data_IF_735023525805
#
_entry.id   IF_735023525805
#
_cell.length_a   1.000
_cell.length_b   1.000
_cell.length_c   1.000
_cell.angle_alpha   90.00
_cell.angle_beta   90.00
_cell.angle_gamma   90.00
#
_symmetry.space_group_name_H-M   'P 1'
#
loop_
_entity.id
_entity.type
_entity.pdbx_description
1 polymer ?
#
# COMPACT_ATOMS: atom_id res chain seq x y z
N UNK A 1 -19.13 -29.58 -3.32
CA UNK A 1 -18.25 -28.08 -3.86
C UNK A 1 -17.65 -27.82 -2.49
N UNK A 2 -16.62 -27.74 -2.54
CA UNK A 2 -15.58 -27.36 -1.30
C UNK A 2 -15.76 -26.02 -1.21
N UNK A 3 -16.19 -25.72 0.22
CA UNK A 3 -16.11 -23.85 0.57
C UNK A 3 -14.71 -23.32 -0.13
N UNK A 4 -15.27 -22.43 -1.12
CA UNK A 4 -13.90 -21.46 -1.83
C UNK A 4 -13.07 -21.01 -0.15
N UNK A 5 -11.88 -21.16 -0.27
CA UNK A 5 -11.51 -20.60 0.89
C UNK A 5 -11.09 -19.27 0.70
N UNK A 6 -11.52 -18.07 1.70
CA UNK A 6 -11.06 -16.73 1.82
C UNK A 6 -9.38 -16.44 1.72
N UNK A 7 -9.60 -15.35 0.86
CA UNK A 7 -7.96 -14.61 0.44
C UNK A 7 -7.50 -13.49 1.46
N UNK A 8 -6.30 -13.74 1.88
CA UNK A 8 -6.06 -12.71 3.23
C UNK A 8 -4.25 -12.35 2.56
N UNK A 9 -4.53 -11.01 2.54
CA UNK A 9 -3.27 -9.92 2.14
C UNK A 9 -2.41 -9.82 2.98
N UNK A 10 -1.25 -10.00 3.63
CA UNK A 10 -1.02 -9.69 4.61
C UNK A 10 0.74 -8.47 4.37
N UNK A 11 0.92 -7.58 4.82
CA UNK A 11 1.70 -7.00 4.39
C UNK A 11 2.72 -6.81 6.17
N UNK A 12 4.24 -7.10 5.76
CA UNK A 12 5.24 -7.07 7.14
C UNK A 12 5.63 -5.95 6.38
N UNK A 13 5.51 -5.11 7.65
CA UNK A 13 6.55 -4.15 8.04
C UNK A 13 7.18 -3.61 9.43
N UNK A 14 7.73 -3.02 9.52
CA UNK A 14 8.68 -2.31 10.58
C UNK A 14 10.06 -1.49 10.13
N UNK A 15 10.82 -1.49 11.04
CA UNK A 15 11.89 -0.24 11.04
C UNK A 15 13.07 -1.18 10.38
N UNK A 16 13.82 -0.55 10.08
CA UNK A 16 15.60 -1.36 9.27
C UNK A 16 16.07 -2.52 10.33
N UNK A 17 16.07 -3.39 9.85
CA UNK A 17 16.99 -4.44 10.58
C UNK A 17 16.29 -5.09 11.61
N UNK A 18 14.82 -5.04 11.89
CA UNK A 18 14.14 -5.17 12.59
C UNK A 18 13.56 -6.95 12.61
N UNK A 19 14.24 -7.72 11.78
CA UNK A 19 14.60 -9.07 11.12
C UNK A 19 12.72 -9.21 10.40
N UNK A 20 12.33 -8.23 9.87
CA UNK A 20 10.96 -8.77 8.89
C UNK A 20 11.75 -9.89 7.46
N UNK A 21 12.65 -9.74 6.99
CA UNK A 21 12.62 -10.68 5.95
C UNK A 21 12.94 -12.17 7.02
N UNK A 22 13.67 -12.04 7.88
CA UNK A 22 14.08 -13.69 8.77
C UNK A 22 12.96 -14.30 9.09
N UNK A 23 11.89 -13.17 9.82
CA UNK A 23 10.59 -13.78 10.58
C UNK A 23 10.14 -14.50 9.32
N UNK A 24 9.44 -13.34 7.79
CA UNK A 24 8.53 -13.83 7.19
C UNK A 24 9.26 -15.18 6.58
N UNK A 25 10.55 -15.17 5.81
CA UNK A 25 11.30 -16.40 5.42
C UNK A 25 10.88 -17.70 6.19
N UNK A 26 11.22 -17.29 7.43
CA UNK A 26 10.87 -18.48 8.40
C UNK A 26 10.02 -19.28 8.37
N UNK A 27 8.90 -18.48 8.61
CA UNK A 27 7.03 -18.48 8.74
C UNK A 27 6.95 -19.08 7.61
N UNK A 28 7.17 -18.62 6.55
CA UNK A 28 6.79 -19.18 5.16
C UNK A 28 7.40 -20.77 4.70
N UNK A 29 9.05 -21.09 5.19
CA UNK A 29 9.31 -22.56 5.46
C UNK A 29 8.38 -23.19 6.71
N UNK A 30 8.25 -22.76 7.38
CA UNK A 30 7.45 -23.46 8.61
C UNK A 30 6.35 -24.60 8.19
N UNK A 31 5.87 -23.23 7.77
CA UNK A 31 4.26 -23.61 6.63
C UNK A 31 4.30 -24.16 5.39
N UNK A 32 5.57 -25.18 5.57
CA UNK A 32 5.94 -25.99 3.92
C UNK A 32 5.46 -25.18 2.15
N UNK A 33 5.97 -23.63 2.33
CA UNK A 33 5.43 -22.79 1.11
C UNK A 33 7.00 -23.06 0.35
N UNK A 34 8.22 -23.19 1.35
CA UNK A 34 9.15 -23.51 0.54
C UNK A 34 10.40 -25.16 0.61
N UNK A 35 10.61 -25.48 -0.14
CA UNK A 35 11.38 -26.80 0.17
C UNK A 35 12.63 -26.88 0.50
N UNK A 36 13.16 -27.78 1.63
CA UNK A 36 14.32 -27.43 2.42
C UNK A 36 15.12 -27.44 1.47
N UNK A 37 15.79 -28.17 0.00
CA UNK A 37 16.39 -27.70 -0.88
C UNK A 37 17.33 -25.86 -1.17
N UNK A 38 16.01 -25.56 -0.74
CA UNK A 38 16.06 -24.03 -1.91
C UNK A 38 16.61 -23.36 -0.45
N UNK A 39 16.34 -23.64 0.62
CA UNK A 39 17.14 -23.33 2.22
C UNK A 39 18.13 -24.00 2.42
N UNK A 40 18.67 -24.76 2.04
CA UNK A 40 20.20 -25.48 2.04
C UNK A 40 20.88 -24.68 1.30
N UNK A 41 20.73 -24.34 -0.03
CA UNK A 41 21.22 -23.56 -1.21
C UNK A 41 21.10 -22.24 -0.92
N UNK A 42 20.58 -21.82 -0.22
CA UNK A 42 20.89 -20.76 0.53
C UNK A 42 21.71 -20.27 1.49
N UNK A 43 21.30 -21.33 2.75
CA UNK A 43 22.59 -21.62 3.72
C UNK A 43 23.69 -21.48 3.27
N UNK A 44 24.45 -22.09 1.99
CA UNK A 44 25.86 -22.35 1.11
C UNK A 44 26.00 -20.97 0.77
N UNK A 45 25.37 -20.26 -0.01
CA UNK A 45 25.47 -19.04 -0.45
C UNK A 45 25.55 -17.98 0.61
N UNK A 46 24.98 -17.98 1.58
CA UNK A 46 25.51 -17.19 2.84
C UNK A 46 26.51 -17.32 3.55
N UNK A 47 26.64 -18.95 3.76
CA UNK A 47 28.16 -19.14 3.99
C UNK A 47 29.50 -18.16 3.28
N UNK A 48 29.32 -18.30 2.36
CA UNK A 48 30.40 -18.34 1.00
C UNK A 48 30.09 -16.47 1.37
N UNK A 49 28.95 -15.54 1.72
CA UNK A 49 29.18 -14.13 2.08
C UNK A 49 29.31 -13.71 3.14
N UNK A 50 29.74 -14.41 4.03
CA UNK A 50 29.76 -14.02 5.48
C UNK A 50 28.83 -13.95 6.01
N UNK A 51 26.98 -13.60 6.05
CA UNK A 51 25.68 -13.76 6.21
C UNK A 51 25.00 -14.94 6.23
N UNK A 52 25.44 -16.03 7.30
CA UNK A 52 24.66 -17.24 7.63
C UNK A 52 23.52 -16.88 7.98
N UNK A 53 23.23 -16.39 8.49
CA UNK A 53 22.14 -15.80 10.07
C UNK A 53 20.88 -15.20 8.58
N UNK A 54 21.24 -14.78 7.08
CA UNK A 54 20.49 -14.36 6.06
C UNK A 54 19.81 -15.59 5.10
N UNK A 55 19.78 -16.97 5.46
CA UNK A 55 19.60 -18.02 4.62
C UNK A 55 17.76 -18.16 4.70
N UNK A 56 17.04 -16.93 5.43
CA UNK A 56 15.78 -17.31 5.76
C UNK A 56 15.50 -15.99 4.95
N UNK A 57 16.28 -14.84 5.19
CA UNK A 57 15.54 -13.39 4.39
C UNK A 57 15.95 -13.67 2.67
N UNK A 58 17.45 -14.65 2.29
CA UNK A 58 17.20 -14.43 0.99
C UNK A 58 15.74 -15.12 0.04
N UNK A 59 15.14 -15.90 0.90
CA UNK A 59 13.60 -16.05 0.22
C UNK A 59 13.18 -15.25 -0.01
N UNK A 60 13.04 -14.23 0.15
CA UNK A 60 12.05 -13.18 -0.37
C UNK A 60 13.04 -12.12 -0.98
N UNK A 61 14.02 -11.84 -0.41
CA UNK A 61 14.83 -10.86 -1.70
C UNK A 61 15.73 -11.72 -3.06
N UNK A 62 14.54 -10.90 -3.67
CA UNK A 62 15.05 -11.87 -5.45
C UNK A 62 16.02 -10.96 -5.63
N UNK A 63 16.69 -9.71 -5.54
CA UNK A 63 17.40 -8.84 -6.49
C UNK A 63 18.39 -8.97 -5.68
N UNK A 64 19.88 -9.35 -7.15
CA UNK A 64 21.01 -9.48 -6.33
C UNK A 64 21.58 -8.32 -5.46
N UNK A 65 21.29 -7.02 -5.76
CA UNK A 65 21.45 -5.95 -4.86
C UNK A 65 20.49 -6.22 -3.30
N UNK A 66 19.47 -6.55 -3.32
CA UNK A 66 19.16 -6.50 -2.34
C UNK A 66 19.94 -7.62 -0.91
N UNK A 67 20.48 -8.73 -1.57
CA UNK A 67 21.30 -9.64 -0.80
C UNK A 67 22.36 -9.17 -0.58
N UNK A 68 23.40 -8.33 -1.39
CA UNK A 68 24.26 -7.72 -0.98
C UNK A 68 24.44 -6.12 -0.31
N UNK A 69 23.45 -5.70 -0.19
CA UNK A 69 23.09 -4.73 0.45
C UNK A 69 22.30 -5.11 1.94
N UNK A 70 21.87 -6.35 2.17
CA UNK A 70 20.71 -6.76 3.14
C UNK A 70 19.86 -6.10 3.30
N UNK A 71 19.15 -5.45 2.31
CA UNK A 71 18.06 -4.44 2.22
C UNK A 71 17.26 -4.67 1.60
N UNK A 72 15.49 -4.76 1.99
CA UNK A 72 14.59 -4.90 0.40
C UNK A 72 14.50 -3.88 -0.04
N UNK A 73 14.74 -3.91 -1.40
CA UNK A 73 14.55 -2.85 -2.24
C UNK A 73 13.06 -2.63 -2.72
N UNK A 74 12.74 -3.67 -3.50
CA UNK A 74 11.45 -3.66 -3.85
C UNK A 74 9.84 -4.77 -3.18
N UNK A 75 8.91 -4.98 -3.46
CA UNK A 75 7.83 -5.44 -2.93
C UNK A 75 8.00 -6.91 -3.49
N UNK A 76 8.21 -7.79 -2.14
CA UNK A 76 8.16 -9.22 -2.56
C UNK A 76 7.22 -9.63 -2.46
N UNK A 77 6.11 -10.71 -2.96
CA UNK A 77 5.25 -11.88 -2.90
C UNK A 77 5.15 -12.66 -2.95
N UNK A 78 4.33 -13.62 -1.51
CA UNK A 78 4.58 -14.99 -1.74
C UNK A 78 3.44 -15.56 -1.09
N UNK A 79 3.11 -16.87 -1.50
CA UNK A 79 1.78 -17.11 -1.46
C UNK A 79 2.07 -18.48 -0.61
N UNK A 80 1.00 -18.47 0.27
CA UNK A 80 0.53 -19.87 1.09
C UNK A 80 -0.82 -20.16 1.07
N UNK A 81 -0.43 -21.66 1.54
CA UNK A 81 -1.86 -22.02 2.22
C UNK A 81 -2.57 -22.76 3.45
N UNK A 82 -3.39 -21.74 4.26
CA UNK A 82 -3.76 -23.01 5.35
C UNK A 82 -5.14 -23.80 5.07
N UNK A 83 -5.18 -24.54 6.29
CA UNK A 83 -6.86 -25.27 5.96
C UNK A 83 -7.61 -24.40 5.88
N UNK A 84 -8.15 -23.26 6.32
CA UNK A 84 -8.91 -22.28 6.08
C UNK A 84 -8.78 -21.13 4.68
N UNK A 85 -8.02 -20.35 4.82
CA UNK A 85 -7.37 -19.58 4.02
C UNK A 85 -6.19 -19.21 3.00
N UNK A 86 -6.49 -19.01 1.65
CA UNK A 86 -5.57 -18.09 1.41
C UNK A 86 -4.47 -17.26 1.47
N UNK A 87 -3.37 -17.49 1.82
CA UNK A 87 -2.52 -16.25 2.46
C UNK A 87 -1.93 -15.58 1.39
N UNK A 88 -1.48 -14.39 1.45
CA UNK A 88 -0.33 -13.52 0.54
C UNK A 88 0.46 -12.71 1.05
N UNK A 89 1.51 -13.05 1.79
CA UNK A 89 2.34 -12.32 2.29
C UNK A 89 2.61 -11.30 1.38
N UNK A 90 3.26 -9.97 1.65
CA UNK A 90 3.69 -9.00 1.24
C UNK A 90 5.13 -8.65 2.02
N UNK A 91 5.86 -8.15 1.46
CA UNK A 91 6.93 -8.33 2.04
C UNK A 91 7.50 -6.91 1.42
N UNK A 92 7.39 -5.77 2.92
CA UNK A 92 7.49 -4.20 2.15
C UNK A 92 9.08 -3.52 2.71
N UNK A 93 9.23 -2.82 1.65
CA UNK A 93 10.49 -2.19 2.11
C UNK A 93 10.69 -1.56 3.50
N UNK A 94 11.65 -1.51 5.09
CA UNK A 94 11.55 -1.39 5.60
C UNK A 94 12.30 0.56 5.78
N UNK A 95 13.56 0.37 4.50
CA UNK A 95 14.13 1.66 4.40
C UNK A 95 13.08 3.06 4.20
N UNK A 96 13.40 4.20 4.95
CA UNK A 96 12.34 5.33 4.36
C UNK A 96 13.17 5.84 2.48
N UNK A 97 14.45 5.32 2.05
CA UNK A 97 14.51 5.60 0.87
C UNK A 97 13.25 4.42 -0.21
N UNK A 98 12.76 3.60 0.27
CA UNK A 98 11.98 2.72 -0.54
C UNK A 98 10.30 2.58 0.53
N UNK A 99 10.34 4.37 0.59
CA UNK A 99 9.01 3.78 1.23
C UNK A 99 7.67 3.98 0.64
N UNK A 100 7.74 4.59 -1.06
CA UNK A 100 7.21 4.48 -2.28
C UNK A 100 6.28 2.50 -2.34
N UNK A 101 7.32 1.98 -2.16
CA UNK A 101 6.89 0.69 -2.46
C UNK A 101 6.23 0.01 -1.13
N UNK A 102 6.55 0.37 0.14
CA UNK A 102 6.14 0.58 1.25
C UNK A 102 4.55 0.96 1.45
N UNK A 103 4.34 2.03 0.89
CA UNK A 103 3.00 1.99 0.53
C UNK A 103 2.56 1.31 -0.51
N UNK A 104 2.75 1.18 -1.40
CA UNK A 104 2.05 0.76 -2.72
C UNK A 104 2.01 -1.07 -1.76
N UNK A 105 2.61 -1.73 -1.35
CA UNK A 105 2.28 -3.14 -0.28
C UNK A 105 1.75 -2.17 0.22
N UNK A 106 1.24 -2.10 1.49
CA UNK A 106 0.35 -1.24 2.58
C UNK A 106 -0.44 -1.51 2.15
N UNK A 107 -0.63 -0.41 0.99
CA UNK A 107 -2.33 -0.70 0.35
C UNK A 107 -3.39 -1.35 -0.28
N UNK A 108 -2.32 -2.69 -0.54
CA UNK A 108 -2.79 -3.57 -0.92
C UNK A 108 -3.40 -5.14 0.22
N UNK A 109 -3.30 -4.58 1.53
CA UNK A 109 -2.81 -5.52 2.36
C UNK A 109 -4.43 -5.39 3.14
N UNK A 110 -4.87 -6.34 3.86
CA UNK A 110 -5.97 -6.80 4.81
C UNK A 110 -5.46 -6.63 6.23
N UNK A 111 -4.31 -6.91 6.47
CA UNK A 111 -3.63 -6.91 8.00
C UNK A 111 -1.99 -6.39 7.48
N UNK A 112 -1.65 -6.19 9.08
CA UNK A 112 -0.14 -5.93 8.90
C UNK A 112 0.60 -6.59 9.67
N UNK A 113 1.64 -6.89 9.57
CA UNK A 113 2.22 -7.14 10.78
C UNK A 113 3.48 -6.61 11.15
N UNK A 114 3.47 -5.47 12.21
CA UNK A 114 4.32 -5.07 12.46
C UNK A 114 5.38 -5.49 13.37
N UNK A 115 6.74 -5.76 12.76
CA UNK A 115 7.84 -6.02 13.31
C UNK A 115 8.55 -5.30 14.35
N UNK A 116 8.59 -5.11 15.50
CA UNK A 116 9.34 -4.18 16.79
C UNK A 116 10.75 -5.64 17.14
N UNK A 117 11.84 -4.47 16.90
CA UNK A 117 12.77 -4.62 17.61
C UNK A 117 13.18 -4.73 19.00
N UNK A 118 13.25 -5.67 19.72
CA UNK A 118 12.91 -5.43 21.04
C UNK A 118 14.20 -5.24 21.56
N UNK A 119 15.44 -4.96 21.11
CA UNK A 119 17.17 -4.45 21.90
C UNK A 119 16.74 -3.32 21.96
N UNK A 120 17.93 -3.17 22.90
CA UNK A 120 18.02 -1.95 23.49
C UNK A 120 19.24 -0.79 22.39
N UNK A 121 18.02 0.01 22.49
CA UNK A 121 18.66 0.90 20.57
C UNK A 121 17.99 1.12 19.95
N UNK A 122 17.50 -0.13 19.39
CA UNK A 122 16.79 -0.88 18.76
C UNK A 122 15.31 -0.26 18.61
N UNK A 123 14.57 -0.45 19.60
CA UNK A 123 13.23 -0.21 19.92
C UNK A 123 13.16 1.65 19.88
N UNK A 124 13.64 1.62 20.46
CA UNK A 124 13.89 3.56 20.74
C UNK A 124 13.96 4.19 19.49
N UNK A 125 14.96 3.72 18.37
CA UNK A 125 15.43 4.06 17.38
C UNK A 125 13.84 4.10 16.61
N UNK A 126 12.79 3.06 16.40
CA UNK A 126 12.09 2.46 15.85
C UNK A 126 10.74 3.29 15.79
N UNK A 127 10.74 3.63 17.53
CA UNK A 127 9.70 4.18 17.98
C UNK A 127 9.96 6.08 18.14
N UNK A 128 10.96 6.73 17.76
CA UNK A 128 11.57 7.80 17.76
C UNK A 128 10.10 8.51 16.93
N UNK A 129 10.31 9.65 16.99
CA UNK A 129 9.44 10.62 15.96
C UNK A 129 9.90 10.44 14.85
N UNK A 130 11.34 10.36 14.47
CA UNK A 130 11.63 9.76 13.04
C UNK A 130 11.72 8.53 12.63
N UNK A 131 11.59 7.31 13.63
CA UNK A 131 11.38 6.24 13.96
C UNK A 131 10.68 5.45 12.79
N UNK A 132 11.26 4.25 11.67
CA UNK A 132 10.07 3.91 10.79
C UNK A 132 9.09 3.04 11.08
N UNK A 133 9.12 2.51 12.78
CA UNK A 133 8.25 1.91 13.48
C UNK A 133 6.86 2.31 13.28
N UNK A 134 7.09 3.80 13.81
CA UNK A 134 5.89 4.87 13.88
C UNK A 134 5.22 5.07 13.12
N UNK A 135 6.21 5.38 11.91
CA UNK A 135 5.84 5.83 10.39
C UNK A 135 5.01 4.95 9.50
N UNK A 136 5.28 3.39 9.65
CA UNK A 136 4.57 2.86 8.87
C UNK A 136 3.30 1.95 9.58
N UNK A 137 3.79 2.11 11.19
CA UNK A 137 2.19 2.13 11.54
C UNK A 137 1.13 3.02 11.40
N UNK A 138 1.46 4.30 11.30
CA UNK A 138 0.43 5.65 10.71
C UNK A 138 -0.04 5.10 9.51
N UNK A 139 0.98 5.10 7.97
CA UNK A 139 0.87 4.80 7.06
C UNK A 139 -0.23 3.62 7.14
N UNK A 140 0.21 2.50 7.33
CA UNK A 140 -0.91 1.14 7.40
C UNK A 140 -2.31 1.93 7.97
N UNK A 141 -2.31 2.30 9.19
CA UNK A 141 -4.01 2.93 9.51
C UNK A 141 -4.55 3.70 8.00
N UNK A 142 -3.60 4.66 7.92
CA UNK A 142 -4.29 5.72 7.20
C UNK A 142 -4.55 5.24 5.43
N UNK A 143 -3.38 3.56 4.93
CA UNK A 143 -3.65 3.28 3.97
C UNK A 143 -5.17 2.06 3.80
N UNK A 144 -5.77 1.74 5.31
CA UNK A 144 -6.76 0.76 5.53
C UNK A 144 -6.06 -0.55 5.97
N UNK A 145 -5.18 -0.51 6.05
CA UNK A 145 -5.10 -1.86 6.95
C UNK A 145 -6.10 -1.93 8.26
N UNK A 146 -7.22 -3.47 8.35
CA UNK A 146 -8.22 -3.70 8.93
C UNK A 146 -7.61 -4.08 10.44
N UNK A 147 -6.38 -4.80 10.26
CA UNK A 147 -5.87 -5.26 11.60
C UNK A 147 -4.43 -5.50 11.61
N UNK A 148 -3.97 -5.18 12.86
CA UNK A 148 -2.21 -4.99 13.26
C UNK A 148 -2.21 -6.05 14.00
N UNK A 149 -1.19 -6.54 13.80
CA UNK A 149 -0.56 -7.83 14.84
C UNK A 149 0.82 -7.36 14.97
N UNK A 150 1.02 -6.77 16.25
CA UNK A 150 2.50 -6.29 16.64
C UNK A 150 3.43 -7.47 17.34
N UNK A 151 4.53 -7.70 16.99
CA UNK A 151 5.29 -8.71 16.96
C UNK A 151 6.82 -8.63 17.22
N UNK A 152 7.50 -8.44 18.64
CA UNK A 152 8.33 -7.98 19.66
C UNK A 152 9.05 -9.00 18.93
N UNK A 153 10.13 -8.82 18.45
CA UNK A 153 11.12 -10.10 17.81
C UNK A 153 12.64 -9.76 18.58
N UNK A 154 13.53 -10.42 18.34
CA UNK A 154 14.79 -10.32 19.44
C UNK A 154 14.91 -9.96 20.43
N UNK A 155 13.55 -11.33 20.80
CA UNK A 155 13.68 -10.83 22.89
C UNK A 155 14.80 -11.74 23.20
N UNK A 156 15.27 -12.96 22.68
CA UNK A 156 16.65 -13.48 22.73
C UNK A 156 17.70 -12.22 23.15
N UNK A 157 17.81 -11.50 22.34
CA UNK A 157 19.03 -10.58 22.19
C UNK A 157 18.39 -9.14 23.68
N UNK A 158 17.66 -9.51 24.14
CA UNK A 158 16.98 -8.70 25.47
C UNK A 158 18.19 -8.97 26.53
N UNK A 159 18.33 -8.20 27.74
CA UNK A 159 19.14 -8.15 28.93
C UNK A 159 18.22 -7.89 29.96
N UNK A 160 17.70 -9.05 31.12
CA UNK A 160 17.91 -10.72 30.43
C UNK A 160 17.29 -11.20 29.21
N UNK A 161 17.81 -11.94 28.67
CA UNK A 161 16.98 -12.52 27.45
C UNK A 161 15.51 -12.98 27.41
N UNK A 162 14.58 -12.73 26.49
CA UNK A 162 13.35 -12.67 26.76
C UNK A 162 12.62 -11.68 27.86
N UNK A 163 13.37 -10.92 28.31
CA UNK A 163 12.79 -9.79 29.72
C UNK A 163 11.19 -9.91 29.17
N UNK A 164 10.61 -10.02 30.42
CA UNK A 164 9.22 -9.70 30.48
C UNK A 164 9.02 -8.24 30.69
N UNK A 165 9.73 -7.22 31.50
CA UNK A 165 9.47 -6.48 31.46
C UNK A 165 9.97 -5.11 30.25
N UNK A 166 11.21 -5.72 29.62
CA UNK A 166 10.84 -4.83 28.21
C UNK A 166 9.97 -5.21 27.28
N UNK A 167 9.09 -6.87 27.47
CA UNK A 167 7.96 -7.05 26.70
C UNK A 167 7.44 -6.29 26.87
N UNK A 168 6.46 -5.67 28.08
CA UNK A 168 5.94 -4.90 28.73
C UNK A 168 5.85 -3.89 28.76
N UNK A 169 6.88 -3.16 28.73
CA UNK A 169 7.23 -2.05 28.36
C UNK A 169 6.89 -1.82 26.50
N UNK A 170 7.29 -2.20 26.08
CA UNK A 170 6.96 -2.21 24.35
C UNK A 170 5.97 -2.50 24.33
N UNK A 171 5.01 -3.31 24.61
CA UNK A 171 3.32 -2.99 24.48
C UNK A 171 3.07 -2.17 25.06
N UNK A 172 2.95 -1.24 26.57
CA UNK A 172 2.51 -0.32 26.81
C UNK A 172 2.79 0.70 26.08
N UNK A 173 4.18 1.31 25.26
CA UNK A 173 4.55 2.09 24.59
C UNK A 173 3.59 2.20 23.15
N UNK A 174 4.06 0.91 22.13
CA UNK A 174 3.35 0.44 20.90
C UNK A 174 1.20 0.50 21.24
N UNK A 175 1.16 0.31 22.08
CA UNK A 175 -0.22 0.33 22.48
C UNK A 175 -1.44 1.35 22.78
N UNK A 176 0.02 2.53 23.16
CA UNK A 176 -0.34 3.63 23.92
C UNK A 176 -0.68 4.73 22.14
N UNK A 177 0.49 4.31 21.43
CA UNK A 177 0.73 5.24 20.09
C UNK A 177 -0.62 4.88 19.18
N UNK A 178 -0.74 3.32 18.88
CA UNK A 178 -2.06 2.64 18.02
C UNK A 178 -3.28 3.33 18.63
N UNK A 179 -3.56 3.14 19.74
CA UNK A 179 -5.16 3.87 20.59
C UNK A 179 -5.11 5.17 20.09
N UNK A 180 -4.19 6.17 19.91
CA UNK A 180 -4.10 7.38 19.41
C UNK A 180 -4.61 7.59 17.69
N UNK A 181 -4.37 6.78 16.82
CA UNK A 181 -4.28 6.61 15.75
C UNK A 181 -5.74 5.91 15.31
N UNK A 182 -6.22 4.81 15.84
CA UNK A 182 -8.22 4.48 15.34
C UNK A 182 -9.02 5.38 15.48
N UNK A 183 -9.77 5.56 14.67
CA UNK A 183 -11.37 5.81 14.52
C UNK A 183 -11.83 4.97 12.82
N UNK A 184 -12.80 4.08 13.18
CA UNK A 184 -13.50 3.27 12.47
C UNK A 184 -14.21 4.10 10.94
N UNK A 185 -13.95 3.15 10.42
CA UNK A 185 -14.45 3.87 8.93
C UNK A 185 -15.83 3.15 8.28
N UNK A 186 -16.68 2.81 8.46
CA UNK A 186 -17.90 1.73 7.77
C UNK A 186 -17.95 1.97 6.34
N UNK A 187 -18.10 0.47 5.52
CA UNK A 187 -17.99 0.22 4.74
C UNK A 187 -19.24 0.71 3.58
N UNK A 188 -19.20 1.39 2.05
CA UNK A 188 -20.23 1.60 1.58
C UNK A 188 -20.19 0.63 -0.05
N UNK A 189 -21.15 0.01 -0.79
CA UNK A 189 -20.82 -0.53 -1.24
C UNK A 189 -20.65 -0.10 -2.98
N UNK A 190 -20.70 -0.83 -3.98
CA UNK A 190 -20.46 -0.31 -5.21
C UNK A 190 -19.37 -0.34 -6.44
N UNK A 191 -19.62 -0.71 -7.29
CA UNK A 191 -18.55 -0.44 -8.44
C UNK A 191 -17.40 -1.62 -7.98
N UNK A 192 -16.91 -2.55 -9.49
CA UNK A 192 -15.72 -3.12 -9.50
C UNK A 192 -14.84 -2.28 -9.45
N UNK A 193 -13.80 -1.98 -8.72
CA UNK A 193 -12.64 -1.35 -8.79
C UNK A 193 -11.64 -2.16 -8.60
N UNK A 194 -10.20 -1.28 -9.49
CA UNK A 194 -9.14 -2.43 -9.91
C UNK A 194 -7.88 -1.64 -9.88
N UNK A 195 -7.05 -1.67 -8.49
CA UNK A 195 -5.74 -0.79 -8.50
C UNK A 195 -4.82 -1.83 -9.36
N UNK A 196 -3.47 -1.44 -9.56
CA UNK A 196 -2.87 -1.95 -10.67
C UNK A 196 -1.25 -1.58 -10.64
N UNK A 197 -0.50 -2.92 -10.77
CA UNK A 197 1.09 -2.31 -11.44
C UNK A 197 0.76 -2.99 -12.99
N UNK A 198 1.91 -2.93 -13.62
CA UNK A 198 1.91 -2.92 -15.26
C UNK A 198 3.20 -3.99 -15.39
N UNK A 199 2.92 -5.05 -15.96
CA UNK A 199 4.09 -5.99 -16.59
C UNK A 199 3.95 -6.34 -18.07
N UNK A 200 5.22 -6.46 -18.66
CA UNK A 200 5.09 -7.00 -20.09
C UNK A 200 5.57 -8.14 -19.32
N UNK A 201 5.07 -9.44 -20.08
CA UNK A 201 5.32 -10.81 -20.19
C UNK A 201 5.18 -11.44 -21.59
N UNK A 202 6.53 -11.57 -21.98
CA UNK A 202 6.71 -12.75 -23.07
C UNK A 202 5.87 -13.40 -23.64
N UNK A 203 4.92 -13.30 -24.64
CA UNK A 203 4.57 -14.30 -25.20
C UNK A 203 2.99 -13.95 -24.89
N UNK A 204 2.51 -13.21 -23.86
CA UNK A 204 1.20 -12.79 -23.11
C UNK A 204 0.80 -11.32 -23.37
N UNK A 205 1.92 -10.85 -23.23
CA UNK A 205 1.63 -9.19 -23.55
C UNK A 205 1.55 -8.23 -22.28
N UNK A 206 0.85 -7.45 -22.31
CA UNK A 206 0.17 -6.38 -21.17
C UNK A 206 -0.64 -6.99 -20.18
N UNK A 207 0.03 -7.05 -19.24
CA UNK A 207 -0.55 -8.02 -17.87
C UNK A 207 -0.85 -6.67 -16.10
N UNK A 208 -1.67 -5.83 -16.63
CA UNK A 208 -1.97 -5.42 -15.42
C UNK A 208 -2.30 -6.30 -14.05
N UNK A 209 -1.48 -6.33 -13.36
CA UNK A 209 -1.74 -6.90 -12.23
C UNK A 209 -2.44 -6.30 -10.46
N UNK A 210 -2.86 -6.36 -9.82
CA UNK A 210 -3.64 -5.61 -8.80
C UNK A 210 -4.76 -6.48 -8.11
N UNK A 211 -5.35 -5.61 -7.01
CA UNK A 211 -5.77 -6.38 -5.94
C UNK A 211 -7.47 -5.45 -6.52
N UNK A 212 -8.38 -6.77 -6.81
CA UNK A 212 -9.86 -6.33 -6.83
C UNK A 212 -10.30 -5.74 -5.31
N UNK A 213 -11.00 -4.21 -5.39
CA UNK A 213 -11.38 -3.78 -4.61
C UNK A 213 -12.80 -3.94 -4.32
N UNK A 214 -13.56 -3.92 -5.52
CA UNK A 214 -14.90 -3.63 -5.15
C UNK A 214 -15.78 -4.53 -6.75
N UNK A 215 -16.72 -5.29 -6.35
CA UNK A 215 -17.66 -5.95 -7.40
C UNK A 215 -16.74 -7.56 -8.10
N UNK A 216 -17.31 -7.52 -9.11
CA UNK A 216 -16.80 -9.08 -9.98
C UNK A 216 -15.80 -8.86 -10.83
N UNK A 217 -14.80 -9.20 -11.08
CA UNK A 217 -13.93 -9.56 -12.38
C UNK A 217 -14.06 -10.96 -12.88
N UNK A 218 -14.45 -10.82 -14.30
CA UNK A 218 -14.75 -11.84 -15.05
C UNK A 218 -13.88 -12.00 -16.51
N UNK A 219 -13.50 -13.28 -16.69
CA UNK A 219 -13.17 -13.23 -18.66
C UNK A 219 -14.03 -12.45 -19.25
N UNK A 220 -13.68 -11.53 -20.15
CA UNK A 220 -14.39 -10.85 -21.57
C UNK A 220 -15.01 -10.31 -20.84
N UNK A 221 -14.91 -9.66 -19.66
CA UNK A 221 -15.72 -8.41 -19.53
C UNK A 221 -14.87 -6.70 -19.87
N UNK A 222 -15.56 -5.57 -20.41
CA UNK A 222 -15.18 -4.84 -20.88
C UNK A 222 -15.12 -3.06 -19.48
N UNK A 223 -13.56 -3.73 -19.43
CA UNK A 223 -13.03 -2.47 -18.31
C UNK A 223 -12.43 -1.31 -19.28
N UNK A 224 -12.56 -0.01 -18.17
CA UNK A 224 -12.26 1.35 -18.53
C UNK A 224 -11.04 1.37 -17.86
N UNK A 225 -9.83 1.95 -18.10
CA UNK A 225 -8.46 2.24 -17.33
C UNK A 225 -8.63 3.67 -16.94
N UNK A 226 -8.87 4.15 -15.58
CA UNK A 226 -9.03 5.88 -15.50
C UNK A 226 -7.41 5.79 -14.93
N UNK A 227 -6.51 7.29 -15.41
CA UNK A 227 -7.54 8.15 -15.66
C UNK A 227 -7.81 9.00 -17.46
N UNK A 228 -7.12 7.49 -18.00
CA UNK A 228 -6.80 7.22 -19.86
C UNK A 228 -8.43 7.66 -20.33
N UNK A 229 -8.97 7.14 -19.78
CA UNK A 229 -10.56 6.17 -20.40
C UNK A 229 -10.51 5.16 -21.37
N UNK A 230 -9.27 4.28 -21.57
CA UNK A 230 -8.81 3.62 -22.56
C UNK A 230 -9.24 2.42 -22.17
N UNK A 231 -10.42 1.94 -22.90
CA UNK A 231 -11.35 0.77 -22.63
C UNK A 231 -10.80 -0.40 -23.70
N UNK A 232 -10.90 -1.67 -23.09
CA UNK A 232 -10.44 -2.88 -23.75
C UNK A 232 -10.92 -4.39 -22.73
N UNK A 233 -11.30 -5.33 -23.84
CA UNK A 233 -11.75 -6.96 -23.15
C UNK A 233 -10.38 -7.14 -22.30
N UNK A 234 -11.27 -7.65 -20.82
CA UNK A 234 -10.45 -8.80 -19.93
C UNK A 234 -10.16 -10.12 -20.58
N UNK A 235 -8.66 -10.46 -20.52
CA UNK A 235 -8.74 -12.14 -20.55
C UNK A 235 -7.46 -12.34 -19.24
N UNK A 236 -8.70 -13.70 -18.97
CA UNK A 236 -7.84 -13.89 -17.89
C UNK A 236 -6.98 -15.17 -18.16
N UNK A 237 -5.09 -14.96 -17.60
CA UNK A 237 -4.43 -16.36 -18.36
C UNK A 237 -4.26 -16.97 -16.93
N UNK A 238 -3.48 -18.47 -16.70
CA UNK A 238 -3.10 -18.93 -16.00
C UNK A 238 -4.15 -19.13 -14.92
N UNK A 239 -4.50 -20.33 -14.88
CA UNK A 239 -5.95 -21.20 -13.64
C UNK A 239 -6.86 -20.54 -14.17
N UNK A 240 -7.84 -21.23 -14.19
CA UNK A 240 -9.30 -21.33 -14.64
C UNK A 240 -10.02 -20.80 -13.79
N UNK A 241 -9.53 -19.61 -13.05
CA UNK A 241 -10.10 -18.63 -12.29
C UNK A 241 -11.57 -18.21 -13.27
N UNK A 242 -12.88 -18.84 -12.54
CA UNK A 242 -13.67 -18.37 -14.08
C UNK A 242 -14.15 -16.53 -13.46
N UNK A 243 -14.06 -16.17 -12.14
CA UNK A 243 -14.41 -15.09 -11.51
C UNK A 243 -13.17 -14.64 -10.72
N UNK A 244 -12.91 -13.06 -10.69
CA UNK A 244 -12.33 -12.70 -9.49
C UNK A 244 -12.94 -11.49 -8.36
N UNK A 245 -12.79 -11.99 -6.90
CA UNK A 245 -13.85 -11.27 -5.79
C UNK A 245 -12.98 -9.92 -5.18
N UNK A 246 -13.89 -9.37 -4.49
CA UNK A 246 -13.06 -8.59 -3.70
C UNK A 246 -11.89 -8.90 -2.73
N UNK A 247 -10.79 -8.44 -2.92
CA UNK A 247 -9.50 -8.90 -1.47
C UNK A 247 -8.70 -9.89 -2.61
N UNK A 248 -9.16 -10.25 -4.00
CA UNK A 248 -8.22 -11.14 -4.56
C UNK A 248 -7.07 -10.21 -5.44
N UNK A 249 -5.72 -10.67 -5.39
CA UNK A 249 -5.01 -10.30 -6.28
C UNK A 249 -4.65 -11.26 -7.43
N UNK A 250 -5.15 -10.23 -8.42
CA UNK A 250 -5.13 -11.22 -9.61
C UNK A 250 -4.37 -10.61 -11.26
N UNK A 251 -3.61 -10.91 -11.91
CA UNK A 251 -3.25 -10.56 -12.73
C UNK A 251 -4.21 -10.39 -14.71
N UNK A 252 -4.45 -9.86 -15.27
CA UNK A 252 -5.48 -10.73 -16.43
C UNK A 252 -4.13 -9.46 -17.28
N UNK A 253 -4.86 -10.02 -18.75
CA UNK A 253 -3.99 -9.67 -19.92
C UNK A 253 -5.09 -8.68 -20.90
N UNK A 254 -4.47 -7.50 -21.13
CA UNK A 254 -5.70 -6.57 -22.22
C UNK A 254 -4.92 -7.08 -23.65
N UNK A 255 -5.93 -7.06 -24.54
CA UNK A 255 -5.00 -7.16 -25.84
C UNK A 255 -5.05 -5.48 -26.87
N UNK A 256 -4.07 -5.83 -27.61
CA UNK A 256 -3.96 -5.03 -27.99
C UNK A 256 -3.89 -3.03 -27.23
N UNK A 257 -3.39 -3.57 -26.10
CA UNK A 257 -2.83 -2.04 -25.35
C UNK A 257 -1.03 -2.22 -25.20
N UNK A 258 -0.39 -1.06 -25.29
CA UNK A 258 0.85 -1.38 -25.27
C UNK A 258 1.21 -1.23 -23.54
N UNK A 259 2.51 -1.83 -23.38
CA UNK A 259 2.89 -1.40 -22.07
C UNK A 259 2.76 0.39 -21.30
N UNK A 260 3.47 1.19 -22.28
CA UNK A 260 3.58 2.62 -22.57
C UNK A 260 1.84 3.46 -21.69
N UNK A 261 1.21 2.79 -22.64
CA UNK A 261 -0.59 3.02 -22.34
C UNK A 261 -1.03 2.98 -21.09
N UNK A 262 -0.63 2.19 -19.99
CA UNK A 262 -0.85 1.73 -18.93
C UNK A 262 0.23 1.99 -17.80
N UNK A 263 0.06 2.59 -16.36
CA UNK A 263 1.09 3.23 -15.58
C UNK A 263 0.55 2.68 -14.43
N UNK A 264 1.46 2.47 -13.53
CA UNK A 264 1.13 2.29 -12.16
C UNK A 264 0.55 3.12 -11.55
N UNK A 265 -0.42 3.53 -10.65
CA UNK A 265 -1.61 4.10 -10.17
C UNK A 265 -2.93 4.35 -11.10
N UNK A 266 -2.94 3.57 -12.19
CA UNK A 266 -4.17 3.56 -12.82
C UNK A 266 -5.26 2.37 -12.00
N UNK A 267 -6.36 3.02 -12.66
CA UNK A 267 -7.95 2.19 -11.83
C UNK A 267 -8.28 1.18 -13.17
N UNK A 268 -8.32 0.27 -13.20
CA UNK A 268 -10.05 -0.43 -14.27
C UNK A 268 -11.15 -0.55 -13.79
N UNK A 269 -11.85 -0.19 -14.47
CA UNK A 269 -13.73 -0.24 -14.01
C UNK A 269 -14.69 -0.72 -14.81
N UNK A 270 -15.80 -1.44 -14.31
CA UNK A 270 -16.36 -1.60 -15.67
C UNK A 270 -16.52 -0.50 -16.52
N UNK A 271 -16.84 -0.73 -17.62
CA UNK A 271 -17.41 0.55 -18.65
C UNK A 271 -18.59 1.03 -18.97
N UNK A 272 -19.83 -0.24 -18.32
CA UNK A 272 -20.80 0.30 -18.16
C UNK A 272 -21.75 1.09 -16.82
N UNK A 273 -20.85 1.02 -15.88
CA UNK A 273 -20.94 1.72 -14.24
C UNK A 273 -20.43 2.42 -14.17
N UNK A 274 -20.19 3.78 -14.51
CA UNK A 274 -19.76 5.04 -14.14
C UNK A 274 -17.79 4.86 -14.14
N UNK A 275 -17.37 4.52 -14.73
CA UNK A 275 -15.84 4.10 -14.70
C UNK A 275 -14.90 5.00 -14.39
N UNK A 276 -14.02 4.79 -13.98
CA UNK A 276 -13.06 5.80 -13.01
C UNK A 276 -12.46 6.71 -14.07
N UNK A 277 -12.75 8.47 -13.53
CA UNK A 277 -12.39 9.55 -14.36
C UNK A 277 -11.13 9.97 -13.71
N UNK A 278 -10.74 10.88 -14.20
CA UNK A 278 -8.95 11.74 -14.38
C UNK A 278 -9.88 12.83 -13.13
N UNK A 279 -9.18 12.51 -11.76
CA UNK A 279 -9.22 14.07 -10.85
C UNK A 279 -8.79 15.20 -11.47
N UNK A 280 -10.02 16.38 -11.51
CA UNK A 280 -9.17 17.75 -11.99
C UNK A 280 -8.59 18.67 -11.06
N UNK A 281 -9.62 18.60 -9.88
CA UNK A 281 -8.92 18.88 -8.32
C UNK A 281 -10.02 18.27 -7.61
N UNK A 282 -9.32 18.49 -5.91
CA UNK A 282 -10.02 17.97 -5.30
C UNK A 282 -10.10 18.65 -3.77
N UNK A 283 -10.91 18.13 -2.89
CA UNK A 283 -11.15 18.63 -1.57
C UNK A 283 -10.66 17.70 -0.65
N UNK A 284 -10.04 18.19 -0.15
CA UNK A 284 -9.53 16.88 1.17
C UNK A 284 -9.35 17.69 2.84
N UNK A 285 -9.79 17.09 3.54
CA UNK A 285 -9.37 17.23 4.71
C UNK A 285 -8.02 16.49 5.43
N UNK A 286 -7.20 17.30 5.17
CA UNK A 286 -6.00 17.02 5.90
C UNK A 286 -5.35 17.18 7.75
N UNK A 287 -4.39 16.55 8.10
CA UNK A 287 -3.60 16.80 9.56
C UNK A 287 -2.06 16.53 9.03
N UNK A 288 -1.56 17.57 9.65
CA UNK A 288 0.05 18.31 9.27
C UNK A 288 0.51 17.26 10.08
N UNK A 289 1.88 16.89 9.47
CA UNK A 289 2.73 16.17 10.66
C UNK A 289 3.96 16.31 10.02
N UNK A 290 4.90 15.73 11.24
CA UNK A 290 6.30 16.15 11.03
C UNK A 290 6.52 17.23 10.32
N UNK A 291 6.17 17.80 9.59
CA UNK A 291 6.64 19.46 8.47
C UNK A 291 7.58 20.47 9.38
N UNK A 292 8.89 20.19 9.15
CA UNK A 292 9.75 21.59 9.55
C UNK A 292 8.81 22.75 9.78
N UNK A 293 8.54 23.36 8.82
CA UNK A 293 8.17 24.89 8.96
C UNK A 293 6.39 24.67 8.71
N UNK A 294 5.78 25.91 7.89
CA UNK A 294 4.54 26.26 7.70
C UNK A 294 4.42 25.91 6.14
N UNK A 295 3.21 25.24 5.78
CA UNK A 295 2.56 24.63 4.80
C UNK A 295 1.59 25.61 4.27
N UNK A 296 1.81 26.62 3.19
CA UNK A 296 1.02 27.57 2.89
C UNK A 296 0.29 27.38 1.28
N UNK A 297 -0.63 28.13 0.64
CA UNK A 297 -1.07 27.89 -0.57
C UNK A 297 0.54 27.95 -1.57
N UNK A 298 -0.05 27.21 -2.62
CA UNK A 298 1.07 26.77 -3.86
C UNK A 298 2.00 25.87 -2.90
N UNK A 299 1.92 24.74 -1.99
CA UNK A 299 3.21 23.87 -1.21
C UNK A 299 2.85 23.29 -2.50
N UNK A 300 4.06 22.03 -3.09
CA UNK A 300 4.26 21.21 -4.30
C UNK A 300 4.63 20.14 -3.79
N UNK A 301 3.68 19.00 -2.69
CA UNK A 301 4.60 17.95 -2.17
C UNK A 301 3.98 16.89 -3.39
N UNK A 302 4.87 15.70 -2.70
CA UNK A 302 4.01 14.16 -3.70
C UNK A 302 3.41 13.71 -3.15
N UNK A 303 1.71 13.40 -3.43
CA UNK A 303 0.96 12.55 -2.99
C UNK A 303 0.78 11.04 -3.28
N UNK A 304 0.45 10.29 -2.10
CA UNK A 304 0.71 9.04 -2.39
C UNK A 304 -0.85 8.39 -2.03
N UNK A 305 -1.37 8.09 -3.17
CA UNK A 305 -3.12 7.64 -3.31
C UNK A 305 -2.56 6.14 -3.53
N UNK A 306 -3.29 5.46 -3.15
CA UNK A 306 -3.46 4.13 -4.12
C UNK A 306 -2.26 3.62 -4.00
N UNK A 307 -2.28 2.93 -5.25
CA UNK A 307 -0.68 2.84 -6.03
C UNK A 307 -0.40 4.29 -6.77
N UNK A 308 -0.38 5.17 -6.86
CA UNK A 308 -0.46 6.50 -7.17
C UNK A 308 0.57 6.97 -6.64
N UNK A 309 1.67 7.46 -6.98
CA UNK A 309 2.50 8.76 -6.52
C UNK A 309 2.69 9.94 -7.42
N UNK A 310 2.43 10.55 -7.01
CA UNK A 310 2.00 12.22 -8.25
C UNK A 310 2.15 13.17 -7.13
N UNK A 311 3.16 14.49 -7.77
CA UNK A 311 3.23 15.51 -7.16
C UNK A 311 1.85 16.23 -7.85
N UNK A 312 1.76 17.52 -6.41
CA UNK A 312 -0.02 17.92 -5.94
C UNK A 312 0.96 19.08 -5.87
N UNK A 313 -0.17 20.39 -5.73
CA UNK A 313 -0.32 21.59 -5.25
C UNK A 313 -1.24 21.60 -4.53
N UNK A 314 -0.67 22.37 -3.36
CA UNK A 314 -2.17 22.55 -2.60
C UNK A 314 -2.29 23.77 -2.93
N UNK A 315 -3.54 23.91 -3.80
CA UNK A 315 -3.98 25.46 -4.37
C UNK A 315 -4.54 26.40 -3.18
N UNK A 316 -5.46 25.95 -2.65
CA UNK A 316 -5.80 26.86 -1.73
C UNK A 316 -6.10 26.28 -0.36
N UNK A 317 -5.72 26.74 1.10
CA UNK A 317 -5.71 26.43 2.30
C UNK A 317 -7.21 26.78 2.85
N UNK A 318 -8.64 26.03 2.62
CA UNK A 318 -10.12 26.59 2.84
C UNK A 318 -10.24 27.12 4.41
N UNK A 319 -9.72 26.18 4.92
CA UNK A 319 -10.27 26.49 6.96
C UNK A 319 -9.32 25.67 7.61
N UNK A 320 -8.71 26.16 8.87
CA UNK A 320 -8.15 25.31 9.65
C UNK A 320 -9.60 25.09 10.90
N UNK A 321 -9.14 23.35 11.24
CA UNK A 321 -10.11 22.67 11.76
C UNK A 321 -9.55 22.58 13.25
N UNK A 322 -10.67 22.32 14.11
CA UNK A 322 -10.14 21.50 15.38
C UNK A 322 -10.13 19.99 15.42
N UNK A 323 -8.97 19.45 15.54
CA UNK A 323 -8.07 18.16 15.60
C UNK A 323 -9.32 16.68 16.09
N UNK A 324 -9.94 17.68 17.43
CA UNK A 324 -10.39 16.54 17.80
C UNK A 324 -12.22 16.84 18.08
N UNK A 325 -12.69 18.48 17.54
CA UNK A 325 -14.14 18.56 17.41
C UNK A 325 -14.32 18.73 16.06
N UNK A 326 -13.92 18.98 14.78
CA UNK A 326 -13.83 18.92 13.63
C UNK A 326 -14.78 20.85 13.61
N UNK A 327 -14.66 20.90 14.26
CA UNK A 327 -15.35 22.85 14.01
C UNK A 327 -14.21 23.76 13.64
N UNK A 328 -14.74 24.46 12.81
CA UNK A 328 -13.61 25.79 11.97
C UNK A 328 -13.44 26.33 12.95
N UNK A 329 -12.10 26.42 13.26
CA UNK A 329 -11.12 27.54 13.56
C UNK A 329 -11.04 28.94 12.98
N UNK A 330 -10.59 28.79 11.84
CA UNK A 330 -10.37 30.02 11.11
C UNK A 330 -10.72 29.87 9.37
N UNK A 331 -10.79 30.48 8.94
CA UNK A 331 -11.49 30.35 7.34
C UNK A 331 -10.15 31.35 6.59
N UNK A 332 -9.87 30.45 5.72
CA UNK A 332 -8.55 30.78 4.23
C UNK A 332 -7.24 31.34 5.87
N UNK A 333 -6.60 30.34 6.37
CA UNK A 333 -5.90 30.31 7.32
C UNK A 333 -4.33 30.69 6.15
N UNK A 334 -3.68 31.40 6.01
CA UNK A 334 -2.22 31.95 5.39
C UNK A 334 -1.52 30.34 5.47
N UNK A 335 -1.66 29.79 6.39
CA UNK A 335 -0.80 28.66 6.65
C UNK A 335 -1.10 27.52 7.45
N UNK A 336 -1.01 26.07 7.07
CA UNK A 336 -1.01 25.07 8.24
C UNK A 336 0.33 24.88 9.11
N UNK A 337 0.50 24.23 9.98
CA UNK A 337 1.75 24.01 11.32
C UNK A 337 1.34 22.59 11.16
N UNK A 338 2.76 22.13 11.82
CA UNK A 338 2.72 20.85 12.10
C UNK A 338 1.54 20.39 13.39
N UNK A 339 0.75 19.48 13.71
CA UNK A 339 -0.28 19.48 14.26
C UNK A 339 -1.78 19.98 14.16
N UNK A 340 -1.86 21.08 13.11
CA UNK A 340 -2.56 21.35 12.83
C UNK A 340 -3.46 20.04 12.09
N UNK A 341 -4.72 20.96 11.33
CA UNK A 341 -5.96 19.78 10.32
C UNK A 341 -6.91 20.92 10.02
N UNK A 342 -7.17 20.87 8.78
CA UNK A 342 -7.48 22.21 8.09
C UNK A 342 -8.51 21.39 6.71
N UNK A 343 -8.94 21.50 5.81
CA UNK A 343 -9.70 21.67 4.49
C UNK A 343 -8.85 22.37 3.49
N UNK A 344 -8.06 21.44 2.54
CA UNK A 344 -7.58 21.99 1.18
C UNK A 344 -7.68 21.69 0.13
N UNK A 345 -7.99 22.24 -0.97
CA UNK A 345 -8.14 22.43 -2.17
C UNK A 345 -6.32 21.96 -2.67
N UNK A 346 -6.68 20.65 -3.63
CA UNK A 346 -5.37 20.29 -4.39
C UNK A 346 -5.77 19.73 -5.72
N UNK A 347 -4.69 19.76 -6.41
CA UNK A 347 -4.49 20.13 -8.47
C UNK A 347 -3.10 18.34 -8.27
N UNK A 348 -3.78 18.23 -9.16
CA UNK A 348 -2.73 17.06 -9.10
C UNK A 348 -1.91 17.47 -10.51
N UNK A 349 -0.37 17.66 -10.07
CA UNK A 349 0.38 17.75 -11.37
C UNK A 349 0.09 16.98 -12.76
N UNK A 350 -0.26 15.27 -12.84
CA UNK A 350 -0.33 14.61 -13.56
C UNK A 350 -1.57 14.03 -13.58
N UNK A 351 -2.35 13.72 -14.25
CA UNK A 351 -3.88 12.35 -14.31
C UNK A 351 -3.71 11.57 -13.35
N UNK A 352 -4.39 11.42 -12.51
CA UNK A 352 -4.63 10.54 -11.06
C UNK A 352 -6.03 10.44 -11.25
N UNK A 353 -6.89 8.93 -10.80
CA UNK A 353 -7.42 8.77 -10.36
C UNK A 353 -7.82 9.05 -8.74
N UNK A 354 -8.70 9.77 -8.49
CA UNK A 354 -9.02 9.79 -7.20
C UNK A 354 -10.08 9.80 -6.90
N UNK A 355 -11.00 9.72 -5.69
CA UNK A 355 -12.40 9.22 -4.93
C UNK A 355 -12.88 9.58 -3.84
N UNK A 356 -14.18 9.75 -3.57
CA UNK A 356 -14.06 10.72 -2.38
C UNK A 356 -14.19 9.59 -1.12
N UNK A 357 -13.42 9.73 0.02
CA UNK A 357 -13.41 8.50 0.97
C UNK A 357 -14.73 7.86 1.54
N UNK A 358 -15.84 8.84 1.64
CA UNK A 358 -17.09 7.51 1.70
C UNK A 358 -17.64 6.60 0.70
N UNK A 359 -17.20 6.95 -0.84
CA UNK A 359 -17.65 6.57 -1.96
C UNK A 359 -16.57 5.10 -2.03
N UNK A 360 -15.29 5.46 -2.06
CA UNK A 360 -14.24 4.57 -2.42
C UNK A 360 -13.48 4.77 -1.50
N UNK A 361 -13.41 4.30 -0.17
CA UNK A 361 -12.52 4.54 0.78
C UNK A 361 -10.81 4.04 0.49
N UNK A 362 -10.75 3.13 -0.55
CA UNK A 362 -9.23 3.09 -0.90
C UNK A 362 -8.71 3.92 -1.99
N UNK A 363 -9.38 4.65 -2.89
CA UNK A 363 -8.85 5.77 -3.41
C UNK A 363 -9.34 7.18 -2.88
N UNK A 364 -10.04 7.57 -1.96
CA UNK A 364 -10.22 8.50 -1.32
C UNK A 364 -9.34 9.12 0.13
N UNK A 365 -8.09 8.05 0.33
CA UNK A 365 -7.26 8.29 1.56
C UNK A 365 -5.56 8.45 0.93
N UNK A 366 -4.90 9.39 1.50
CA UNK A 366 -3.56 9.81 1.18
C UNK A 366 -2.22 9.76 1.97
N UNK A 367 -1.50 9.57 1.48
CA UNK A 367 -0.22 10.43 2.73
C UNK A 367 0.16 11.57 1.57
N UNK A 368 1.07 12.58 2.24
CA UNK A 368 1.53 13.58 1.54
C UNK A 368 3.06 13.46 2.44
N UNK A 369 3.85 13.45 0.98
CA UNK A 369 5.96 12.93 1.46
C UNK A 369 6.34 14.19 1.08
N UNK A 370 6.95 14.92 2.13
CA UNK A 370 7.92 15.81 1.75
C UNK A 370 9.76 15.66 2.03
N UNK A 371 10.45 16.12 1.83
CA UNK A 371 12.23 15.22 2.32
C UNK A 371 12.38 13.71 3.21
N UNK A 372 11.57 13.35 2.04
CA UNK A 372 11.65 11.35 2.72
C UNK A 372 10.91 11.06 3.64
N UNK A 373 10.19 12.13 3.89
CA UNK A 373 9.18 11.98 5.04
C UNK A 373 7.55 12.53 5.06
N UNK A 374 6.78 11.62 6.04
CA UNK A 374 5.30 11.81 5.93
C UNK A 374 5.07 12.95 6.34
N UNK A 375 4.50 13.89 5.78
CA UNK A 375 4.15 15.22 6.44
C UNK A 375 3.16 15.54 6.62
N UNK A 376 2.00 15.07 5.83
CA UNK A 376 0.48 15.05 5.95
C UNK A 376 -0.61 13.72 5.54
N UNK A 377 -1.32 13.57 6.12
CA UNK A 377 -2.35 12.55 5.83
C UNK A 377 -3.66 12.87 5.61
N UNK A 378 -4.43 12.56 4.57
CA UNK A 378 -5.70 13.37 4.75
C UNK A 378 -6.93 12.39 3.76
N UNK A 379 -8.03 12.55 3.75
CA UNK A 379 -9.22 12.02 3.25
C UNK A 379 -9.45 13.08 2.32
N UNK A 380 -9.93 12.33 1.48
CA UNK A 380 -11.06 12.85 0.25
C UNK A 380 -12.38 13.02 0.65
N UNK A 381 -12.85 14.18 0.43
CA UNK A 381 -14.14 14.99 0.54
C UNK A 381 -14.94 15.22 -0.54
N UNK A 382 -14.42 15.74 -1.79
CA UNK A 382 -15.01 16.04 -2.85
C UNK A 382 -14.13 15.78 -3.69
N UNK A 383 -14.85 15.53 -5.09
CA UNK A 383 -13.49 15.55 -6.38
C UNK A 383 -14.65 15.84 -7.63
N UNK A 384 -13.55 17.13 -8.29
CA UNK A 384 -13.94 17.78 -9.84
C UNK A 384 -13.12 16.61 -10.37
N UNK A 385 -14.23 15.77 -11.33
CA UNK A 385 -13.43 15.07 -12.53
C UNK A 385 -13.66 15.50 -13.91
N UNK A 386 -12.82 15.19 -14.24
CA UNK A 386 -12.53 15.24 -15.80
C UNK A 386 -13.09 14.34 -16.43
N UNK A 387 -14.20 14.93 -18.00
CA UNK A 387 -13.98 13.66 -18.76
C UNK A 387 -13.17 13.35 -19.73
N UNK A 388 -13.06 12.11 -19.73
CA UNK A 388 -11.82 11.75 -20.72
C UNK A 388 -11.99 12.07 -21.88
N UNK A 389 -10.85 13.24 -22.55
CA UNK A 389 -10.79 13.39 -24.18
C UNK A 389 -9.86 12.64 -24.90
N UNK A 390 -10.75 12.24 -25.50
CA UNK A 390 -9.64 10.98 -27.29
C UNK A 390 -9.39 9.69 -26.13
N UNK A 391 -10.74 9.25 -25.34
CA UNK A 391 -10.28 7.81 -24.83
C UNK A 391 -10.37 6.83 -25.93
N UNK A 392 -8.88 5.65 -25.92
CA UNK A 392 -9.03 4.63 -27.19
C UNK A 392 -9.92 3.42 -26.57
N UNK A 393 -10.73 3.06 -27.92
CA UNK A 393 -11.34 1.69 -27.61
C UNK A 393 -10.57 1.10 -28.21
N UNK A 394 -10.50 -0.19 -27.93
CA UNK A 394 -9.81 -1.43 -28.69
C UNK A 394 -10.59 -2.38 -29.82
N UNK A 395 -10.92 -2.76 -30.54
CA UNK A 395 -11.28 -3.15 -31.33
C UNK A 395 -12.08 -4.05 -30.70
N UNK A 396 -11.24 -5.01 -30.17
CA UNK A 396 -12.23 -5.99 -29.27
C UNK A 396 -13.53 -5.45 -28.33
N UNK A 397 -13.44 -4.35 -27.32
CA UNK A 397 -13.95 -3.57 -26.37
C UNK A 397 -15.19 -3.21 -27.56
N UNK A 398 -14.72 -2.59 -28.83
CA UNK A 398 -16.40 -2.31 -30.05
C UNK A 398 -16.92 -3.21 -30.20
N UNK A 399 -16.63 -4.79 -30.42
CA UNK A 399 -17.51 -5.89 -30.35
C UNK A 399 -18.37 -5.83 -29.11
N UNK A 400 -18.27 -5.45 -28.63
CA UNK A 400 -18.94 -6.03 -27.48
C UNK A 400 -20.05 -4.95 -26.87
N UNK A 401 -19.94 -3.66 -27.09
CA UNK A 401 -21.05 -2.97 -27.32
C UNK A 401 -22.60 -2.95 -27.94
#
# INVERSE_FOLDING_TARGET
MGKEKVHINIVVIGHVDSGKLTTTGHLIYKLGGIDKRVIERFEKEAAEMNKRSFKYAWVLDKLKAERERGITIDIALWKFETTKYYCTVIDAPGHRDFIKNMITGTSQADCAVLIIDSTTGGFEAGISKDGQTREHALLAFTLGVKQMICCCNKMDATTPKYSKARYDEIVKEVSSYLKKSQRDPRTSLFAFLYRMDVYKIGGIGTVPVGRVETGVLKPGMVVTFGPTGLTTEVKLHHEALQEALPGDNVGFNVKNVAVKDLKRGFVASNSKEDPAKEAASFTSQVIIMNHPGQIGNGYAPVLDCHTSHIAVKFAEILTKIDRRSGKELEKEPKFLKNGDAGFVKVIPTKPMVAETFSQYPPLGRFAVRDMRQTVAVGVIKSVEKKDPTGAKITKAAAKKK
#
